data_IF_065814588321
#
_entry.id   IF_065814588321
#
_cell.length_a   1.000
_cell.length_b   1.000
_cell.length_c   1.000
_cell.angle_alpha   90.00
_cell.angle_beta   90.00
_cell.angle_gamma   90.00
#
_symmetry.space_group_name_H-M   'P 1'
#
loop_
_entity.id
_entity.type
_entity.pdbx_description
1 polymer ?
#
# COMPACT_ATOMS: atom_id res chain seq x y z
N UNK A 1 -0.41 12.36 16.63
CA UNK A 1 -1.26 11.35 16.48
C UNK A 1 -0.82 10.55 15.33
N UNK A 2 -1.11 8.74 16.04
CA UNK A 2 -0.51 7.57 15.22
C UNK A 2 -1.52 7.08 14.27
N UNK A 3 -0.77 6.48 13.22
CA UNK A 3 -1.63 6.10 12.06
C UNK A 3 -1.45 4.94 11.89
N UNK A 4 -2.37 3.69 11.05
CA UNK A 4 -1.98 2.41 10.84
C UNK A 4 -2.81 1.88 9.54
N UNK A 5 -2.02 1.69 8.80
CA UNK A 5 -2.32 1.30 7.78
C UNK A 5 -2.44 -0.16 7.54
N UNK A 6 -3.27 -0.92 6.76
CA UNK A 6 -3.25 -2.37 6.51
C UNK A 6 -4.00 -2.42 4.96
N UNK A 7 -3.44 -3.60 4.34
CA UNK A 7 -3.39 -4.41 3.28
C UNK A 7 -2.74 -3.34 2.26
N UNK A 8 -3.52 -2.32 1.38
CA UNK A 8 -2.13 -2.03 -0.22
C UNK A 8 -2.70 -3.39 -1.22
N UNK A 9 -3.71 -4.47 -1.40
CA UNK A 9 -4.24 -4.98 -2.36
C UNK A 9 -4.76 -4.96 -3.28
N UNK A 10 -4.14 -4.78 -4.99
CA UNK A 10 -4.84 -4.49 -5.21
C UNK A 10 -6.16 -5.99 -5.75
N UNK A 11 -7.10 -5.84 -6.24
CA UNK A 11 -8.18 -6.70 -7.05
C UNK A 11 -7.41 -7.58 -7.92
N UNK A 12 -7.60 -9.03 -7.60
CA UNK A 12 -7.06 -10.22 -8.17
C UNK A 12 -7.19 -9.57 -9.73
N UNK A 13 -6.21 -10.05 -10.33
CA UNK A 13 -6.09 -9.70 -12.03
C UNK A 13 -4.86 -10.34 -12.82
N UNK A 14 -5.18 -11.38 -13.78
CA UNK A 14 -4.14 -12.02 -14.43
C UNK A 14 -3.75 -10.32 -15.44
N UNK A 15 -2.03 -10.26 -15.30
CA UNK A 15 -1.57 -9.62 -16.19
C UNK A 15 -0.76 -10.12 -17.25
N UNK A 16 -0.02 -9.94 -18.29
CA UNK A 16 0.48 -10.70 -19.42
C UNK A 16 1.53 -10.09 -19.18
N UNK A 17 2.96 -10.20 -18.15
CA UNK A 17 3.72 -10.06 -17.87
C UNK A 17 5.06 -10.84 -17.43
N UNK A 18 5.34 -11.77 -18.71
CA UNK A 18 5.79 -12.99 -18.13
C UNK A 18 5.24 -14.10 -17.67
N UNK A 19 6.14 -14.85 -17.13
CA UNK A 19 5.56 -16.25 -15.94
C UNK A 19 4.49 -15.75 -14.85
N UNK A 20 3.57 -14.97 -15.21
CA UNK A 20 3.14 -13.84 -14.65
C UNK A 20 1.83 -14.44 -13.61
N UNK A 21 2.36 -14.91 -12.31
CA UNK A 21 1.97 -14.41 -11.66
C UNK A 21 0.97 -13.08 -11.37
N UNK A 22 -0.27 -14.12 -11.25
CA UNK A 22 -1.39 -12.53 -10.78
C UNK A 22 -1.58 -11.53 -9.61
N UNK A 23 -2.03 -10.39 -9.95
CA UNK A 23 -1.85 -9.63 -9.04
C UNK A 23 -2.22 -9.89 -7.40
N UNK A 24 -3.38 -11.07 -7.23
CA UNK A 24 -3.24 -11.91 -6.10
C UNK A 24 -1.63 -11.78 -5.21
N UNK A 25 -2.12 -11.42 -3.88
CA UNK A 25 -0.94 -11.30 -2.92
C UNK A 25 0.63 -10.52 -2.61
N UNK A 26 -0.03 -9.64 -3.97
CA UNK A 26 0.90 -8.33 -4.34
C UNK A 26 0.41 -7.20 -3.17
N UNK A 27 1.08 -6.01 -2.57
CA UNK A 27 0.47 -5.28 -2.25
C UNK A 27 1.56 -3.82 -1.84
N UNK A 28 0.74 -2.70 -2.19
CA UNK A 28 1.67 -1.15 -1.89
C UNK A 28 0.93 -0.47 -0.90
N UNK A 29 1.60 0.14 -0.31
CA UNK A 29 1.36 1.28 0.70
C UNK A 29 2.00 2.38 1.08
N UNK A 30 1.72 3.85 0.78
CA UNK A 30 2.88 4.87 1.16
C UNK A 30 1.81 5.78 1.55
N UNK A 31 2.45 6.52 2.82
CA UNK A 31 1.97 7.40 3.90
C UNK A 31 3.50 8.46 3.62
N UNK A 32 2.80 9.50 2.84
CA UNK A 32 2.89 10.49 3.23
C UNK A 32 2.62 11.81 4.05
N UNK A 33 3.48 12.67 5.00
CA UNK A 33 3.27 13.94 6.22
C UNK A 33 4.38 14.90 5.43
N UNK A 34 3.14 15.87 5.51
CA UNK A 34 3.66 17.46 4.79
C UNK A 34 4.13 17.25 3.46
N UNK A 35 3.63 16.30 2.84
CA UNK A 35 4.72 16.47 1.33
C UNK A 35 5.99 15.28 1.43
N UNK A 36 6.29 15.11 2.14
CA UNK A 36 7.74 14.15 2.54
C UNK A 36 7.19 12.47 3.00
N UNK A 37 7.62 11.22 2.26
CA UNK A 37 7.33 9.90 2.53
C UNK A 37 8.04 9.52 3.75
N UNK A 38 6.95 9.42 5.05
CA UNK A 38 7.34 8.83 5.93
C UNK A 38 7.22 7.51 5.99
N UNK A 39 6.83 6.85 5.21
CA UNK A 39 6.54 4.91 5.58
C UNK A 39 5.91 4.50 3.80
N UNK A 40 6.80 3.21 3.52
CA UNK A 40 5.69 2.83 2.67
C UNK A 40 6.07 0.95 3.05
N UNK A 41 5.53 0.53 2.17
CA UNK A 41 5.66 -1.11 2.13
C UNK A 41 4.72 -1.69 0.90
N UNK A 42 5.78 -2.51 0.23
CA UNK A 42 5.45 -2.63 -1.51
C UNK A 42 5.99 -4.40 -1.48
N UNK A 43 4.84 -5.09 -2.01
CA UNK A 43 5.58 -6.41 -2.42
C UNK A 43 4.92 -7.02 -3.43
N UNK A 44 5.22 -7.23 -4.40
CA UNK A 44 4.90 -7.60 -5.69
C UNK A 44 5.10 -9.14 -6.12
N UNK A 45 5.70 -9.99 -4.90
CA UNK A 45 5.13 -11.23 -4.97
C UNK A 45 4.07 -11.96 -4.65
N UNK A 46 3.26 -12.32 -5.63
CA UNK A 46 1.93 -13.14 -5.68
C UNK A 46 2.12 -14.28 -5.37
N UNK A 47 3.50 -15.10 -4.93
CA UNK A 47 3.32 -16.64 -4.30
C UNK A 47 3.15 -16.95 -2.81
N UNK A 48 3.00 -15.29 -2.12
CA UNK A 48 2.97 -15.48 -0.72
C UNK A 48 1.99 -14.35 -0.13
N UNK A 49 0.38 -15.02 0.45
CA UNK A 49 -0.50 -14.05 0.64
C UNK A 49 0.08 -13.04 1.94
N UNK A 50 0.63 -11.92 1.51
CA UNK A 50 0.88 -10.60 2.13
C UNK A 50 -0.25 -9.84 2.15
N UNK A 51 0.09 -9.11 3.29
CA UNK A 51 -0.84 -7.58 3.10
C UNK A 51 -0.10 -6.47 3.80
N UNK A 52 0.57 -5.22 3.06
CA UNK A 52 1.28 -4.40 3.65
C UNK A 52 0.89 -3.71 4.86
N UNK A 53 1.58 -3.19 5.61
CA UNK A 53 1.24 -2.38 7.02
C UNK A 53 2.26 -1.67 7.09
N UNK A 54 1.90 -0.34 7.31
CA UNK A 54 2.46 0.90 7.72
C UNK A 54 2.15 1.45 9.40
N UNK A 55 2.95 1.94 9.73
CA UNK A 55 2.81 2.88 11.34
C UNK A 55 3.62 3.64 11.48
N UNK A 56 3.09 5.35 10.88
CA UNK A 56 3.58 6.49 11.17
C UNK A 56 3.23 7.23 11.75
N UNK A 57 3.83 8.09 12.08
CA UNK A 57 3.39 9.58 13.47
C UNK A 57 2.77 11.04 12.62
N UNK A 58 2.03 11.65 13.09
CA UNK A 58 1.21 12.60 11.75
C UNK A 58 1.88 14.00 13.40
N UNK A 59 2.44 14.65 12.84
CA UNK A 59 2.47 15.83 13.94
C UNK A 59 1.21 16.87 13.79
N UNK A 60 0.95 17.54 15.03
CA UNK A 60 -0.37 18.17 14.91
C UNK A 60 -0.07 19.66 14.20
N UNK A 61 -0.92 19.60 13.02
CA UNK A 61 -1.37 20.54 12.05
C UNK A 61 -0.91 20.10 10.94
N UNK A 62 -0.19 18.75 10.87
CA UNK A 62 0.20 18.72 9.39
C UNK A 62 -0.54 17.71 8.53
N UNK A 63 -0.62 17.98 7.90
CA UNK A 63 -1.34 16.75 6.46
C UNK A 63 -0.98 15.55 6.23
N UNK A 64 -1.75 14.54 5.77
CA UNK A 64 -0.69 13.42 5.89
C UNK A 64 -1.65 12.89 4.55
N UNK A 65 -1.04 11.67 4.14
CA UNK A 65 -2.03 10.80 3.31
C UNK A 65 -1.41 9.78 2.74
N UNK A 66 -1.93 8.70 2.82
CA UNK A 66 -1.58 7.26 2.68
C UNK A 66 -2.21 6.61 1.15
N UNK A 67 -1.53 6.61 0.13
CA UNK A 67 -1.90 5.58 -1.08
C UNK A 67 -1.69 4.06 -1.30
N UNK A 68 -2.68 3.59 -2.52
CA UNK A 68 -2.02 2.25 -2.83
C UNK A 68 -1.90 1.90 -4.41
N UNK A 69 -0.65 2.58 -4.37
CA UNK A 69 -0.76 2.58 -6.21
C UNK A 69 0.43 2.31 -6.86
N UNK A 70 1.29 1.77 -5.57
CA UNK A 70 2.67 1.67 -6.83
C UNK A 70 2.42 0.14 -7.61
N UNK A 71 1.13 -1.06 -7.06
CA UNK A 71 1.02 -1.92 -7.97
C UNK A 71 0.43 -1.64 -9.48
N UNK A 72 -0.12 -0.14 -9.93
CA UNK A 72 -0.24 0.11 -11.01
C UNK A 72 0.65 0.54 -12.07
N UNK A 73 2.39 0.14 -11.73
CA UNK A 73 3.22 0.20 -12.39
C UNK A 73 3.74 -0.91 -13.20
N UNK A 74 2.96 -2.11 -12.29
CA UNK A 74 3.31 -3.86 -12.52
C UNK A 74 2.41 -4.40 -13.00
N UNK A 75 1.35 -3.25 -13.87
CA UNK A 75 -0.07 -4.18 -14.60
C UNK A 75 -1.43 -3.99 -13.66
N UNK A 76 -1.21 -3.99 -12.28
CA UNK A 76 -2.41 -4.33 -11.32
C UNK A 76 -3.07 -3.14 -10.96
N UNK A 77 -4.38 -2.96 -10.42
CA UNK A 77 -4.68 -1.65 -10.26
C UNK A 77 -4.13 -1.29 -8.83
N UNK A 78 -5.24 0.05 -7.98
CA UNK A 78 -5.28 0.50 -7.11
C UNK A 78 -5.68 -0.69 -6.46
N UNK A 79 -4.48 -0.80 -4.74
CA UNK A 79 -4.96 -1.54 -3.93
C UNK A 79 -5.82 -1.08 -2.76
N UNK A 80 -6.88 -1.75 -1.80
CA UNK A 80 -7.38 -1.54 -0.85
C UNK A 80 -7.06 -1.67 0.67
N UNK A 81 -7.68 -0.53 1.19
CA UNK A 81 -6.72 -0.80 2.69
C UNK A 81 -7.43 -0.15 3.88
N UNK A 82 -7.47 -0.62 5.22
CA UNK A 82 -8.20 -0.05 6.27
C UNK A 82 -6.59 1.12 6.91
N UNK A 83 -7.79 2.23 7.17
CA UNK A 83 -6.99 3.10 8.34
C UNK A 83 -7.66 3.08 9.88
N UNK A 84 -6.39 3.16 10.75
CA UNK A 84 -7.09 3.01 11.68
C UNK A 84 -6.34 4.48 12.49
N UNK A 85 -6.76 5.22 13.28
CA UNK A 85 -6.02 6.27 13.58
C UNK A 85 -6.49 6.43 15.36
N UNK A 86 -5.19 6.81 15.74
CA UNK A 86 -5.10 6.73 17.45
C UNK A 86 -4.97 7.72 17.59
N UNK A 87 -5.65 8.54 18.93
CA UNK A 87 -5.49 9.88 18.99
C UNK A 87 -5.01 9.92 20.78
#
# INVERSE_FOLDING_TARGET
MKIYARGGNPPDRTIDAGDADNCANTFSLVATVGGQVVANSTDNNSNWGKSGNIVFDVPAGSAFSVTSAGMVNYGCDYGTFSMLQYQ
#
